data_IF_904568000617
#
_entry.id   IF_904568000617
#
_cell.length_a   1.000
_cell.length_b   1.000
_cell.length_c   1.000
_cell.angle_alpha   90.00
_cell.angle_beta   90.00
_cell.angle_gamma   90.00
#
_symmetry.space_group_name_H-M   'P 1'
#
loop_
_entity.id
_entity.type
_entity.pdbx_description
1 polymer ?
#
# COMPACT_ATOMS: atom_id res chain seq x y z
N UNK A 1 -26.42 -22.78 -8.22
CA UNK A 1 -26.24 -21.82 -7.17
C UNK A 1 -24.37 -21.14 -7.18
N UNK A 2 -23.84 -20.30 -7.67
CA UNK A 2 -22.92 -20.16 -8.08
C UNK A 2 -21.92 -19.93 -6.68
N UNK A 3 -21.13 -20.75 -6.11
CA UNK A 3 -20.16 -20.45 -5.13
C UNK A 3 -18.62 -19.56 -5.80
N UNK A 4 -19.28 -18.22 -5.13
CA UNK A 4 -18.16 -17.52 -5.36
C UNK A 4 -16.89 -18.15 -4.83
N UNK A 5 -15.99 -18.87 -5.24
CA UNK A 5 -14.24 -18.74 -4.88
C UNK A 5 -13.86 -17.72 -4.49
N UNK A 6 -13.40 -17.20 -3.52
CA UNK A 6 -12.42 -16.01 -2.86
C UNK A 6 -11.42 -16.51 -3.83
N UNK A 7 -11.45 -15.81 -4.43
CA UNK A 7 -9.95 -15.79 -5.11
C UNK A 7 -8.57 -15.71 -4.16
N UNK A 8 -7.65 -16.49 -3.99
CA UNK A 8 -6.52 -16.74 -3.32
C UNK A 8 -5.98 -15.05 -3.00
N UNK A 9 -5.26 -14.66 -1.95
CA UNK A 9 -4.39 -13.34 -2.27
C UNK A 9 -3.75 -13.25 -3.28
N UNK A 10 -4.04 -12.67 -4.24
CA UNK A 10 -3.13 -12.56 -5.14
C UNK A 10 -2.24 -11.44 -5.02
N UNK A 11 -1.00 -12.22 -4.56
CA UNK A 11 0.04 -11.15 -4.78
C UNK A 11 0.34 -10.26 -6.43
N UNK A 12 -0.57 -9.65 -6.69
CA UNK A 12 -0.82 -8.72 -8.06
C UNK A 12 -0.98 -7.19 -7.66
N UNK A 13 0.29 -6.43 -7.45
CA UNK A 13 0.58 -5.31 -7.57
C UNK A 13 -0.42 -4.73 -8.45
N UNK A 14 -1.65 -4.34 -8.35
CA UNK A 14 -2.60 -3.83 -8.64
C UNK A 14 -2.56 -2.19 -9.08
N UNK A 15 -1.73 -1.34 -8.43
CA UNK A 15 -1.12 0.09 -8.06
C UNK A 15 0.42 -0.04 -7.99
N UNK A 16 0.88 1.06 -8.58
CA UNK A 16 2.39 1.12 -8.60
C UNK A 16 2.49 2.63 -8.58
N UNK A 17 3.24 3.02 -7.45
CA UNK A 17 3.56 4.61 -7.72
C UNK A 17 4.97 4.59 -8.00
N UNK A 18 5.20 5.15 -9.15
CA UNK A 18 6.65 5.09 -9.69
C UNK A 18 7.65 5.87 -9.16
N UNK A 19 8.96 5.62 -9.02
CA UNK A 19 10.62 6.58 -8.76
C UNK A 19 9.89 8.03 -9.40
N UNK A 20 9.99 8.80 -8.59
CA UNK A 20 9.85 10.14 -9.02
C UNK A 20 8.39 11.08 -8.55
N UNK A 21 7.93 10.23 -8.74
CA UNK A 21 6.44 10.51 -7.85
C UNK A 21 6.34 11.02 -6.37
N UNK A 22 5.93 12.10 -6.48
CA UNK A 22 5.13 12.26 -5.32
C UNK A 22 3.90 12.40 -4.95
N UNK A 23 3.49 11.88 -3.90
CA UNK A 23 2.12 12.38 -3.83
C UNK A 23 1.84 12.73 -2.52
N UNK A 24 1.01 14.13 -2.09
CA UNK A 24 0.90 14.94 -1.31
C UNK A 24 -0.93 14.66 -0.86
N UNK A 25 -1.29 13.96 0.24
CA UNK A 25 -2.72 14.32 0.76
C UNK A 25 -2.56 12.31 0.81
N UNK A 26 -4.00 12.21 1.13
CA UNK A 26 -4.02 10.52 1.93
C UNK A 26 -4.51 9.67 0.33
N UNK A 27 -3.99 8.00 0.19
CA UNK A 27 -4.00 7.62 -0.92
C UNK A 27 -4.78 5.93 0.08
N UNK A 28 -5.89 5.76 -0.94
CA UNK A 28 -6.36 4.53 -0.69
C UNK A 28 -6.83 3.70 -1.45
N UNK A 29 -6.10 2.64 -1.26
CA UNK A 29 -6.06 1.61 -2.35
C UNK A 29 -6.64 0.15 -1.60
N UNK A 30 -6.57 -0.91 -2.99
CA UNK A 30 -7.37 -2.44 -2.92
C UNK A 30 -6.53 -3.35 -3.61
N UNK A 31 -6.12 -4.62 -3.12
CA UNK A 31 -5.04 -5.53 -3.53
C UNK A 31 -3.74 -5.40 -3.37
N UNK A 32 -2.88 -4.79 -4.34
CA UNK A 32 -1.55 -4.72 -4.09
C UNK A 32 -1.11 -3.42 -4.15
N UNK A 33 -0.76 -2.50 -3.70
CA UNK A 33 0.18 -1.18 -3.71
C UNK A 33 2.12 -1.39 -3.44
N UNK A 34 2.09 -0.65 -4.71
CA UNK A 34 3.96 -0.60 -4.60
C UNK A 34 4.24 0.48 -4.98
N UNK A 35 4.97 1.31 -3.94
CA UNK A 35 5.73 2.08 -3.67
C UNK A 35 7.25 2.62 -4.25
N UNK A 36 7.59 3.01 -5.28
CA UNK A 36 8.62 3.26 -5.58
C UNK A 36 8.96 5.01 -5.30
N UNK A 37 8.17 5.66 -4.77
CA UNK A 37 8.61 7.33 -4.53
C UNK A 37 8.46 8.08 -3.09
N UNK A 38 8.04 9.00 -3.25
CA UNK A 38 7.19 9.62 -1.66
C UNK A 38 6.04 9.64 -2.07
N UNK A 39 5.48 9.43 -0.65
CA UNK A 39 4.21 9.82 0.02
C UNK A 39 3.95 10.82 1.03
N UNK A 40 3.51 11.97 1.44
CA UNK A 40 3.19 12.81 1.70
C UNK A 40 1.72 12.58 2.55
N UNK A 41 0.93 12.11 3.78
CA UNK A 41 -0.09 11.89 4.26
C UNK A 41 -0.72 10.14 4.38
N UNK A 42 -1.83 9.82 4.58
CA UNK A 42 -2.29 8.77 5.10
C UNK A 42 -2.50 7.81 4.19
N UNK A 43 -2.09 6.67 4.54
CA UNK A 43 -1.95 5.63 3.26
C UNK A 43 -2.83 4.65 3.80
N UNK A 44 -4.25 4.06 3.18
CA UNK A 44 -5.05 2.87 3.91
C UNK A 44 -5.80 1.88 2.84
N UNK A 45 -5.99 0.39 3.36
CA UNK A 45 -6.55 -0.23 2.56
C UNK A 45 -8.20 0.51 2.12
N UNK A 46 -8.80 0.08 1.28
CA UNK A 46 -10.13 0.04 0.98
C UNK A 46 -10.68 -0.78 1.87
N UNK A 47 -12.24 -0.46 2.42
CA UNK A 47 -12.97 -1.44 3.47
C UNK A 47 -12.11 -2.53 4.54
N UNK A 48 -10.90 -2.12 5.17
CA UNK A 48 -10.59 -2.80 5.79
C UNK A 48 -10.21 -4.39 5.08
N UNK A 49 -9.75 -4.08 3.68
CA UNK A 49 -9.66 -5.53 3.17
C UNK A 49 -8.20 -5.85 2.80
N UNK A 50 -7.72 -7.53 2.66
CA UNK A 50 -6.33 -8.02 2.77
C UNK A 50 -5.84 -7.60 2.31
N UNK A 51 -4.97 -6.08 1.86
CA UNK A 51 -3.96 -5.55 0.91
C UNK A 51 -2.44 -5.99 1.18
N UNK A 52 -1.72 -5.65 0.19
CA UNK A 52 -0.43 -5.71 0.71
C UNK A 52 0.65 -4.57 -0.18
N UNK A 53 1.05 -3.94 1.00
CA UNK A 53 1.77 -2.58 0.70
C UNK A 53 3.35 -2.89 0.29
N UNK A 54 3.62 -2.61 -0.85
CA UNK A 54 5.42 -2.72 -0.58
C UNK A 54 5.94 -1.28 -1.22
N UNK A 55 6.56 -1.05 0.04
CA UNK A 55 7.52 0.07 -0.06
C UNK A 55 8.94 -0.35 -1.06
N UNK A 56 9.71 0.02 -1.66
CA UNK A 56 10.90 0.01 -2.31
C UNK A 56 11.56 0.56 -1.40
N UNK A 57 13.13 0.12 -1.79
CA UNK A 57 14.38 0.58 -0.86
C UNK A 57 14.26 2.27 -1.05
N UNK A 58 14.34 2.90 -2.47
CA UNK A 58 14.42 4.05 -2.51
C UNK A 58 13.08 4.74 -2.54
N UNK A 59 11.89 4.42 -1.71
CA UNK A 59 10.61 4.98 -1.43
C UNK A 59 10.89 5.70 -0.10
N UNK A 60 9.80 6.43 -0.05
CA UNK A 60 9.71 7.06 1.37
C UNK A 60 8.29 7.54 1.44
N UNK A 61 7.76 6.86 2.81
CA UNK A 61 6.73 7.71 3.27
C UNK A 61 6.75 8.49 5.08
N UNK A 62 5.44 9.19 4.65
CA UNK A 62 5.91 10.23 5.37
C UNK A 62 4.34 10.33 6.11
N UNK A 63 3.65 10.40 7.14
CA UNK A 63 2.40 9.84 7.51
C UNK A 63 2.12 8.38 7.63
N UNK A 64 0.34 8.71 8.21
CA UNK A 64 -0.16 7.20 8.62
C UNK A 64 -0.11 6.34 7.73
N UNK A 65 -0.26 5.03 8.24
CA UNK A 65 -0.28 3.71 7.11
C UNK A 65 -0.78 2.68 7.91
N UNK A 66 -1.92 2.09 7.42
CA UNK A 66 -3.21 1.90 7.50
C UNK A 66 -3.32 0.61 6.86
N UNK A 67 -2.66 -1.09 6.76
CA UNK A 67 -2.38 -1.71 5.77
C UNK A 67 -2.58 -3.13 6.12
N UNK A 68 -3.37 -4.43 6.31
CA UNK A 68 -3.20 -5.45 6.77
C UNK A 68 -1.82 -6.17 6.49
N UNK A 69 -1.18 -6.15 5.50
CA UNK A 69 0.05 -6.81 5.07
C UNK A 69 0.80 -5.66 4.59
N UNK A 70 2.19 -5.65 5.01
CA UNK A 70 2.92 -4.53 4.44
C UNK A 70 4.58 -5.07 4.18
N UNK A 71 5.36 -4.83 3.30
CA UNK A 71 6.67 -5.01 2.95
C UNK A 71 7.66 -3.76 2.88
N UNK A 72 8.22 -3.41 3.81
CA UNK A 72 9.20 -2.08 4.15
C UNK A 72 10.77 -2.53 3.44
N UNK A 73 10.86 -1.89 2.66
CA UNK A 73 12.57 -2.32 2.29
C UNK A 73 13.10 -1.16 1.71
N UNK A 74 12.29 0.39 1.93
CA UNK A 74 12.81 1.65 1.98
C UNK A 74 12.43 2.27 3.16
N UNK A 75 12.41 3.48 3.76
CA UNK A 75 11.50 4.20 4.55
C UNK A 75 10.44 4.66 5.38
N UNK A 76 9.88 4.63 6.46
CA UNK A 76 8.60 5.01 6.64
C UNK A 76 8.79 5.87 8.00
N UNK A 77 8.26 6.98 7.81
CA UNK A 77 7.96 8.17 9.13
C UNK A 77 6.97 8.16 10.01
N UNK A 78 6.58 7.91 10.32
CA UNK A 78 4.74 8.16 10.83
C UNK A 78 4.48 6.82 12.09
N UNK A 79 3.13 6.78 12.25
CA UNK A 79 2.71 5.76 12.95
C UNK A 79 2.06 4.86 11.77
N UNK A 80 2.35 3.38 12.16
CA UNK A 80 1.89 2.70 11.18
C UNK A 80 1.23 1.29 12.05
N UNK A 81 0.11 1.18 11.66
CA UNK A 81 -1.18 0.11 11.86
C UNK A 81 -1.02 -1.13 11.12
N UNK A 82 -0.49 -2.26 11.12
CA UNK A 82 -0.54 -3.26 10.26
C UNK A 82 -1.58 -4.22 11.20
#
# INVERSE_FOLDING_TARGET
>A
MFERKKSPPQKRIDSLIGAGTTVDGDVTFSGGLRIDGVVQGKVATVDNQPATLVLSEQARIEGEVHVSHMVINGTVTGPVNA
#
